data_IF_842396999583
#
_entry.id   IF_842396999583
#
_cell.length_a   1.000
_cell.length_b   1.000
_cell.length_c   1.000
_cell.angle_alpha   90.00
_cell.angle_beta   90.00
_cell.angle_gamma   90.00
#
_symmetry.space_group_name_H-M   'P 1'
#
loop_
_entity.id
_entity.type
_entity.pdbx_description
1 polymer ?
#
# COMPACT_ATOMS: atom_id res chain seq x y z
N UNK A 1 -4.63 -23.14 -1.14
CA UNK A 1 -3.97 -22.45 -1.54
C UNK A 1 -3.49 -21.80 0.19
N UNK A 2 -1.60 -21.80 0.49
CA UNK A 2 -1.30 -21.01 1.47
C UNK A 2 -1.35 -19.69 1.80
N UNK A 3 -1.72 -19.04 1.16
CA UNK A 3 -2.07 -17.82 1.01
C UNK A 3 -3.03 -17.16 0.89
N UNK A 4 -4.13 -16.38 0.97
CA UNK A 4 -5.36 -15.91 0.63
C UNK A 4 -5.34 -14.20 1.06
N UNK A 5 -5.90 -13.29 0.21
CA UNK A 5 -5.83 -11.77 0.60
C UNK A 5 -7.02 -11.50 1.35
N UNK A 6 -7.55 -12.44 1.63
CA UNK A 6 -9.05 -12.29 2.53
C UNK A 6 -8.93 -13.10 4.02
N UNK A 7 -7.51 -14.13 4.24
CA UNK A 7 -7.57 -14.83 5.23
C UNK A 7 -7.11 -13.45 6.36
N UNK A 8 -7.46 -13.62 8.00
CA UNK A 8 -7.40 -13.11 9.00
C UNK A 8 -8.07 -11.57 8.48
N UNK A 9 -9.22 -11.34 7.55
CA UNK A 9 -9.90 -10.18 7.17
C UNK A 9 -11.18 -10.10 7.55
N UNK A 10 -12.57 -9.37 7.96
CA UNK A 10 -14.02 -9.51 7.73
C UNK A 10 -14.45 -10.59 6.88
N UNK A 11 -13.82 -10.40 5.61
CA UNK A 11 -14.20 -11.43 4.61
C UNK A 11 -14.22 -12.95 5.22
N UNK A 12 -13.79 -13.52 6.29
CA UNK A 12 -13.51 -14.54 6.31
C UNK A 12 -14.62 -14.45 8.08
N UNK A 13 -15.45 -13.53 8.10
CA UNK A 13 -16.11 -13.61 9.29
C UNK A 13 -17.46 -13.65 9.31
N UNK A 14 -18.47 -14.44 10.34
CA UNK A 14 -19.33 -13.91 9.88
C UNK A 14 -19.87 -12.56 10.10
N UNK A 15 -21.29 -12.20 10.04
CA UNK A 15 -21.78 -10.71 10.51
C UNK A 15 -22.05 -10.69 11.62
N UNK A 16 -22.17 -11.67 12.48
CA UNK A 16 -22.07 -11.59 14.59
C UNK A 16 -20.69 -11.51 14.54
N UNK A 17 -19.80 -11.57 14.58
CA UNK A 17 -18.12 -11.28 14.73
C UNK A 17 -18.28 -9.99 14.24
N UNK A 18 -18.37 -9.06 12.96
CA UNK A 18 -18.37 -7.75 12.83
C UNK A 18 -19.31 -7.24 13.72
N UNK A 19 -20.48 -7.10 14.20
CA UNK A 19 -21.81 -6.78 15.19
C UNK A 19 -20.81 -6.75 16.31
N UNK A 20 -20.01 -7.52 16.66
CA UNK A 20 -19.56 -7.72 17.81
C UNK A 20 -17.98 -6.67 18.36
N UNK A 21 -17.71 -6.70 16.97
CA UNK A 21 -16.06 -6.08 16.50
C UNK A 21 -16.52 -4.59 16.98
N UNK A 22 -17.85 -4.26 16.28
CA UNK A 22 -18.28 -2.81 16.53
C UNK A 22 -18.93 -2.54 17.95
N UNK A 23 -18.92 -2.89 18.65
CA UNK A 23 -19.39 -3.36 20.44
C UNK A 23 -18.52 -3.12 20.76
N UNK A 24 -16.96 -3.57 20.18
CA UNK A 24 -15.82 -3.55 21.27
C UNK A 24 -14.76 -2.19 20.70
N UNK A 25 -15.99 -1.51 19.94
CA UNK A 25 -14.60 0.21 19.56
C UNK A 25 -13.98 -0.49 18.31
N UNK A 26 -13.90 -1.88 17.77
CA UNK A 26 -12.68 -1.56 16.66
C UNK A 26 -12.39 -0.97 16.09
N UNK A 27 -11.34 -0.72 15.49
CA UNK A 27 -10.66 0.07 13.58
C UNK A 27 -11.07 -0.64 13.12
N UNK A 28 -11.37 0.53 11.88
CA UNK A 28 -10.98 -0.47 10.54
C UNK A 28 -9.52 -0.39 10.02
N UNK A 29 -8.89 -1.53 9.53
CA UNK A 29 -7.63 -1.11 8.80
C UNK A 29 -8.01 -1.37 7.26
N UNK A 30 -7.92 -0.62 6.18
CA UNK A 30 -7.98 -0.63 4.54
C UNK A 30 -7.18 -0.68 3.98
N UNK A 31 -6.71 -1.77 3.74
CA UNK A 31 -5.75 -1.78 2.36
C UNK A 31 -6.67 -1.36 1.11
N UNK A 32 -5.84 -0.17 0.69
CA UNK A 32 -5.99 -0.15 -1.19
C UNK A 32 -4.65 0.05 -1.89
N UNK A 33 -5.07 -0.85 -2.50
CA UNK A 33 -3.78 -0.90 -3.87
C UNK A 33 -4.05 -1.16 -5.40
N UNK A 34 -3.50 -1.83 -6.55
CA UNK A 34 -3.93 -2.27 -7.05
C UNK A 34 -3.01 -3.48 -7.49
N UNK A 35 -3.68 -4.35 -8.73
CA UNK A 35 -2.95 -4.70 -9.80
C UNK A 35 -2.62 -4.65 -10.99
N UNK A 36 -1.05 -5.19 -10.80
CA UNK A 36 -0.10 -4.26 -11.99
C UNK A 36 0.81 -5.27 -12.36
N UNK A 37 1.76 -4.79 -13.16
CA UNK A 37 2.82 -5.57 -13.71
C UNK A 37 3.75 -5.36 -13.16
N UNK A 38 4.87 -6.30 -12.47
CA UNK A 38 5.66 -6.29 -11.62
C UNK A 38 7.21 -7.24 -12.17
N UNK A 39 7.28 -6.88 -13.55
CA UNK A 39 8.68 -7.93 -13.54
C UNK A 39 8.03 -9.33 -14.37
N UNK A 40 9.17 -9.92 -14.66
CA UNK A 40 9.02 -11.40 -14.77
C UNK A 40 8.85 -12.72 -13.67
N UNK A 41 8.85 -12.33 -12.88
CA UNK A 41 9.59 -12.77 -11.65
C UNK A 41 8.48 -12.49 -10.41
N UNK A 42 7.67 -11.54 -10.30
CA UNK A 42 7.00 -11.19 -9.08
C UNK A 42 5.62 -11.04 -9.86
N UNK A 43 4.25 -11.48 -9.24
CA UNK A 43 3.09 -11.79 -9.10
C UNK A 43 2.61 -10.38 -9.59
N UNK A 44 1.08 -10.26 -10.47
CA UNK A 44 0.64 -8.79 -10.64
C UNK A 44 -0.23 -8.58 -9.65
N UNK A 45 -0.14 -8.97 -8.07
CA UNK A 45 -0.65 -8.10 -7.04
C UNK A 45 0.18 -8.36 -5.83
N UNK A 46 1.45 -7.73 -6.45
CA UNK A 46 2.56 -7.72 -5.40
C UNK A 46 2.10 -6.26 -4.72
N UNK A 47 1.64 -5.40 -5.01
CA UNK A 47 1.16 -4.31 -3.92
C UNK A 47 0.17 -4.94 -3.01
N UNK A 48 -0.92 -5.17 -3.58
CA UNK A 48 -2.00 -5.79 -2.88
C UNK A 48 -1.69 -6.75 -1.68
N UNK A 49 -1.02 -7.80 -2.05
CA UNK A 49 0.22 -9.09 -0.68
C UNK A 49 0.74 -8.31 0.31
N UNK A 50 1.14 -7.03 -0.23
CA UNK A 50 2.34 -6.20 1.00
C UNK A 50 1.61 -5.42 1.54
N UNK A 51 0.52 -4.82 0.78
CA UNK A 51 -0.19 -3.45 1.55
C UNK A 51 -1.28 -4.71 2.61
N UNK A 52 -1.70 -5.69 2.09
CA UNK A 52 -2.36 -6.47 3.20
C UNK A 52 -1.69 -7.09 4.11
N UNK A 53 -0.20 -7.51 3.99
CA UNK A 53 0.48 -8.05 5.07
C UNK A 53 1.14 -6.98 6.03
N UNK A 54 1.58 -6.48 5.59
CA UNK A 54 2.06 -4.68 6.73
C UNK A 54 0.53 -4.83 7.96
N UNK A 55 -0.65 -4.81 6.75
CA UNK A 55 -1.51 -4.86 7.66
C UNK A 55 -2.19 -5.88 8.85
N UNK A 56 -1.72 -6.84 8.56
CA UNK A 56 -1.73 -8.14 9.04
C UNK A 56 -0.64 -7.69 10.68
N UNK A 57 0.60 -7.43 10.44
CA UNK A 57 1.71 -7.00 11.40
C UNK A 57 1.03 -5.92 12.23
N UNK A 58 0.53 -4.75 11.30
CA UNK A 58 -0.40 -3.52 12.42
C UNK A 58 -1.71 -4.25 13.06
N UNK A 59 -2.41 -5.19 12.67
CA UNK A 59 -3.44 -5.94 13.25
C UNK A 59 -3.05 -6.41 15.00
N UNK A 60 -1.81 -6.95 14.97
CA UNK A 60 -1.43 -7.65 15.86
C UNK A 60 -0.36 -6.77 16.91
N UNK A 61 0.36 -5.87 16.32
CA UNK A 61 0.53 -4.88 17.10
C UNK A 61 -0.25 -3.88 17.90
N UNK A 62 -1.44 -3.27 16.93
CA UNK A 62 -2.52 -3.14 18.13
C UNK A 62 -3.23 -4.04 19.34
N UNK A 63 -3.32 -4.97 18.64
CA UNK A 63 -3.78 -5.91 20.00
C UNK A 63 -3.14 -5.99 21.18
N UNK A 64 -1.66 -6.44 21.16
CA UNK A 64 -0.74 -6.09 21.95
C UNK A 64 -0.62 -4.88 22.90
N UNK A 65 -1.14 -3.89 22.11
CA UNK A 65 -1.08 -2.54 22.47
C UNK A 65 -2.48 -2.64 23.06
N UNK A 66 -3.68 -3.61 23.32
CA UNK A 66 -4.77 -3.43 23.55
C UNK A 66 -6.33 -2.98 22.88
N UNK A 67 -5.59 -2.66 21.56
CA UNK A 67 -6.87 -2.16 20.78
C UNK A 67 -7.22 -2.58 19.79
N UNK A 68 -8.66 -3.18 19.43
CA UNK A 68 -9.15 -3.79 18.90
C UNK A 68 -9.22 -3.37 17.25
N UNK A 69 -8.98 -4.31 16.03
CA UNK A 69 -9.26 -3.92 14.93
C UNK A 69 -9.38 -5.00 14.22
N UNK A 70 -9.67 -4.74 12.88
CA UNK A 70 -10.10 -5.43 11.96
C UNK A 70 -9.94 -5.18 10.40
N UNK A 71 -9.59 -6.14 9.62
CA UNK A 71 -8.79 -5.53 8.28
C UNK A 71 -10.29 -5.71 6.98
N UNK A 72 -10.28 -4.77 6.85
CA UNK A 72 -11.43 -4.76 5.59
C UNK A 72 -10.10 -5.39 4.09
N UNK A 73 -11.74 -6.10 3.41
CA UNK A 73 -11.68 -6.42 2.28
C UNK A 73 -10.15 -5.66 1.00
N UNK A 74 -9.01 -6.08 0.67
CA UNK A 74 -8.53 -5.21 0.29
C UNK A 74 -8.95 -4.94 -0.68
N UNK A 75 -9.08 -3.79 -1.23
CA UNK A 75 -9.51 -2.85 -2.74
C UNK A 75 -8.25 -2.57 -3.51
N UNK A 76 -8.12 -3.17 -4.82
CA UNK A 76 -6.94 -3.67 -6.00
C UNK A 76 -7.48 -2.87 -7.22
N UNK A 77 -8.62 -2.53 -7.33
CA UNK A 77 -9.06 -1.69 -8.59
C UNK A 77 -8.61 -0.35 -8.12
N UNK A 78 -7.13 -0.33 -8.63
CA UNK A 78 -6.63 1.11 -8.36
C UNK A 78 -6.35 1.74 -10.07
N UNK A 79 -5.05 2.67 -9.75
CA UNK A 79 -4.99 3.38 -10.98
C UNK A 79 -3.31 3.16 -11.17
N UNK A 80 -3.13 2.96 -12.30
CA UNK A 80 -2.05 2.10 -13.01
C UNK A 80 -1.74 3.47 -13.82
N UNK A 81 -0.60 4.29 -13.87
CA UNK A 81 -0.40 5.39 -14.88
C UNK A 81 0.82 4.72 -15.60
N UNK A 82 1.84 4.44 -15.42
CA UNK A 82 3.23 4.28 -15.71
C UNK A 82 3.01 2.77 -15.80
N UNK A 83 2.46 1.57 -15.02
CA UNK A 83 2.39 0.15 -15.64
C UNK A 83 1.08 0.17 -16.33
N UNK A 84 0.20 1.07 -16.68
CA UNK A 84 -0.82 0.58 -17.27
C UNK A 84 -0.96 0.40 -19.07
N UNK A 85 0.33 0.32 -19.10
CA UNK A 85 0.48 -0.11 -20.95
C UNK A 85 0.43 -1.97 -20.61
N UNK A 86 1.26 -2.60 -19.82
CA UNK A 86 1.42 -3.78 -19.63
C UNK A 86 0.14 -4.72 -19.59
N UNK A 87 0.40 -5.94 -19.84
CA UNK A 87 -0.48 -6.69 -19.87
C UNK A 87 -0.65 -7.43 -18.67
N UNK A 88 -2.01 -7.56 -17.90
CA UNK A 88 -2.35 -7.29 -17.04
C UNK A 88 -2.45 -6.89 -15.98
N UNK A 89 -1.73 -5.39 -16.19
CA UNK A 89 -2.13 -4.13 -15.43
C UNK A 89 -3.66 -3.91 -15.48
N UNK A 90 -4.44 -3.31 -15.03
CA UNK A 90 -5.94 -2.99 -14.73
C UNK A 90 -5.68 -1.43 -14.28
N UNK A 91 -6.48 -0.83 -14.84
CA UNK A 91 -6.65 0.95 -14.27
C UNK A 91 -8.14 1.46 -14.45
N UNK A 92 -8.22 1.90 -13.05
CA UNK A 92 -9.72 2.71 -13.26
C UNK A 92 -10.14 3.85 -13.36
N UNK A 93 -10.83 4.25 -14.03
CA UNK A 93 -11.01 5.97 -13.52
C UNK A 93 -10.71 6.72 -12.50
N UNK A 94 -10.48 7.47 -11.97
CA UNK A 94 -10.33 8.86 -10.84
C UNK A 94 -11.57 8.52 -10.43
N UNK A 95 -12.59 8.66 -11.19
CA UNK A 95 -14.56 9.11 -10.55
C UNK A 95 -14.39 7.37 -9.69
N UNK A 96 -14.16 6.61 -10.37
CA UNK A 96 -15.00 5.07 -10.80
C UNK A 96 -14.67 4.52 -9.16
N UNK A 97 -12.95 5.03 -8.77
CA UNK A 97 -12.23 4.74 -7.51
C UNK A 97 -12.67 5.42 -6.23
N UNK A 98 -12.96 6.82 -6.67
CA UNK A 98 -13.65 7.36 -5.65
C UNK A 98 -14.91 6.97 -5.19
N UNK A 99 -15.75 6.94 -6.27
CA UNK A 99 -17.32 5.82 -5.87
C UNK A 99 -17.22 4.64 -5.04
N UNK A 100 -16.52 4.03 -5.66
CA UNK A 100 -16.12 2.41 -5.17
C UNK A 100 -16.25 2.60 -3.55
N UNK A 101 -14.33 3.37 -3.44
CA UNK A 101 -14.52 3.26 -2.05
C UNK A 101 -15.08 4.13 -1.13
N UNK A 102 -15.92 5.12 -1.35
CA UNK A 102 -17.29 5.85 -0.65
C UNK A 102 -17.80 5.16 -0.51
N UNK A 103 -18.88 4.37 -1.91
CA UNK A 103 -19.59 3.75 -1.64
C UNK A 103 -18.90 2.37 -0.18
N UNK A 104 -18.11 2.04 0.25
CA UNK A 104 -17.44 0.59 1.13
C UNK A 104 -17.09 1.52 2.66
N UNK A 105 -16.89 2.96 2.70
CA UNK A 105 -16.57 3.61 3.85
C UNK A 105 -18.31 4.01 3.86
N UNK A 106 -19.04 4.47 3.83
CA UNK A 106 -20.44 4.97 3.68
C UNK A 106 -21.47 3.49 4.10
N UNK A 107 -20.92 2.00 4.21
CA UNK A 107 -21.41 1.15 4.52
C UNK A 107 -20.47 0.54 6.02
N UNK A 108 -19.43 0.97 6.21
CA UNK A 108 -18.63 0.98 7.35
C UNK A 108 -19.49 1.97 8.69
N UNK A 109 -19.53 3.53 7.98
CA UNK A 109 -20.32 4.15 9.11
C UNK A 109 -21.67 3.65 9.23
N UNK A 110 -22.34 3.15 8.30
CA UNK A 110 -24.01 2.39 8.59
C UNK A 110 -23.56 1.30 9.49
N UNK A 111 -22.91 0.62 9.74
CA UNK A 111 -22.67 -0.43 10.99
C UNK A 111 -22.32 -0.22 11.92
N UNK A 112 -21.42 1.38 12.08
CA UNK A 112 -21.27 1.80 13.19
C UNK A 112 -20.07 1.83 13.39
N UNK A 113 -19.25 1.53 12.60
CA UNK A 113 -17.46 1.75 12.63
C UNK A 113 -17.27 2.95 13.01
N UNK A 114 -16.63 3.79 13.42
CA UNK A 114 -15.69 5.32 13.68
C UNK A 114 -14.90 5.29 13.30
N UNK A 115 -13.96 4.93 13.00
CA UNK A 115 -12.66 4.58 12.52
C UNK A 115 -11.58 4.01 11.31
N UNK A 116 -11.67 4.56 10.57
CA UNK A 116 -10.89 3.67 8.98
C UNK A 116 -9.56 4.49 8.98
N UNK A 117 -8.53 3.70 8.86
CA UNK A 117 -7.09 3.67 8.62
C UNK A 117 -6.96 3.14 7.18
N UNK A 118 -6.23 4.23 5.96
CA UNK A 118 -5.96 3.76 4.88
C UNK A 118 -4.26 3.21 5.10
N UNK A 119 -4.09 2.72 4.08
CA UNK A 119 -2.69 1.93 3.68
C UNK A 119 -3.04 1.69 2.26
N UNK A 120 -1.86 2.25 1.45
CA UNK A 120 -1.28 1.89 0.69
C UNK A 120 0.16 1.81 -0.08
N UNK A 121 0.44 0.78 -0.64
CA UNK A 121 2.06 0.44 -1.00
C UNK A 121 2.64 0.37 -2.48
N UNK A 122 1.46 0.91 -3.28
CA UNK A 122 1.29 1.35 -4.61
C UNK A 122 2.34 2.76 -4.76
N UNK A 123 3.15 2.59 -5.78
CA UNK A 123 3.63 3.83 -5.77
C UNK A 123 3.33 5.40 -7.03
N UNK A 124 2.00 5.24 -7.30
CA UNK A 124 2.01 5.72 -8.64
C UNK A 124 0.96 6.87 -7.85
N UNK A 125 1.17 8.17 -8.38
CA UNK A 125 0.91 9.72 -7.85
C UNK A 125 -0.34 9.87 -7.71
N UNK A 126 -0.96 9.54 -9.25
CA UNK A 126 -2.27 9.92 -9.56
C UNK A 126 -3.09 8.90 -8.56
N UNK A 127 -2.84 7.45 -8.13
CA UNK A 127 -3.31 6.89 -7.09
C UNK A 127 -3.21 7.11 -6.25
N UNK A 128 -2.02 7.44 -5.48
CA UNK A 128 -1.58 8.01 -3.80
C UNK A 128 -2.37 9.69 -3.87
N UNK A 129 -2.83 10.24 -4.65
CA UNK A 129 -3.71 11.72 -5.29
C UNK A 129 -4.84 11.59 -4.77
N UNK A 130 -5.37 10.38 -5.52
CA UNK A 130 -7.05 10.20 -5.24
C UNK A 130 -7.14 9.82 -3.81
N UNK A 131 -6.40 8.53 -3.56
CA UNK A 131 -6.78 8.35 -1.59
C UNK A 131 -6.81 9.44 -1.22
N UNK A 132 -5.67 10.61 -1.04
CA UNK A 132 -5.56 11.31 0.03
C UNK A 132 -7.13 12.38 -0.15
N UNK A 133 -7.31 12.72 -1.77
CA UNK A 133 -8.29 13.52 -2.16
C UNK A 133 -9.85 12.93 -1.72
N UNK A 134 -9.55 11.72 -1.73
CA UNK A 134 -11.03 10.71 -0.92
C UNK A 134 -11.19 10.56 0.12
N UNK A 135 -9.69 10.89 1.10
CA UNK A 135 -9.93 11.18 2.60
C UNK A 135 -10.65 12.85 3.15
N UNK A 136 -9.92 13.36 2.15
CA UNK A 136 -10.08 15.04 2.55
C UNK A 136 -11.77 15.23 1.99
N UNK A 137 -12.56 14.67 1.09
CA UNK A 137 -13.61 14.69 0.85
C UNK A 137 -14.87 14.19 1.63
N UNK A 138 -14.29 12.55 2.83
CA UNK A 138 -14.96 12.24 3.61
C UNK A 138 -15.07 13.25 5.28
N UNK A 139 -13.38 14.04 4.98
CA UNK A 139 -13.69 14.50 6.32
C UNK A 139 -13.92 16.01 6.25
N UNK A 140 -14.42 16.44 5.11
CA UNK A 140 -15.32 17.51 4.87
C UNK A 140 -16.90 17.63 4.76
N UNK A 141 -17.25 16.50 4.42
CA UNK A 141 -18.24 16.18 5.24
C UNK A 141 -18.75 15.91 6.92
N UNK A 142 -17.74 15.88 7.74
CA UNK A 142 -18.29 16.10 8.46
C UNK A 142 -19.15 14.85 9.51
N UNK A 143 -19.18 13.65 8.45
CA UNK A 143 -19.76 12.09 9.32
C UNK A 143 -19.26 11.74 10.38
N UNK A 144 -20.37 10.64 10.76
CA UNK A 144 -19.76 9.93 12.36
C UNK A 144 -18.48 8.99 12.11
N UNK A 145 -17.80 8.93 10.79
CA UNK A 145 -16.67 8.01 10.89
C UNK A 145 -15.45 8.94 10.25
N UNK A 146 -14.38 8.62 11.34
CA UNK A 146 -13.16 9.48 10.88
C UNK A 146 -12.46 8.49 9.45
N UNK A 147 -12.04 9.10 8.68
CA UNK A 147 -11.24 8.42 8.29
C UNK A 147 -9.48 8.69 7.48
N UNK A 148 -9.01 8.24 7.97
CA UNK A 148 -7.11 8.60 8.02
C UNK A 148 -6.10 7.91 7.03
N UNK A 149 -5.59 8.82 6.01
CA UNK A 149 -4.51 7.79 5.37
C UNK A 149 -3.27 8.00 5.83
N UNK A 150 -2.73 7.27 6.02
CA UNK A 150 -1.37 7.05 6.40
C UNK A 150 -0.60 6.64 4.70
N UNK A 151 0.32 7.98 5.06
CA UNK A 151 1.30 8.06 3.74
C UNK A 151 2.91 8.37 4.33
N UNK A 152 3.74 7.72 3.61
CA UNK A 152 5.55 8.14 4.39
C UNK A 152 5.30 9.36 3.29
N UNK A 153 6.29 9.51 4.31
CA UNK A 153 6.69 11.10 4.07
C UNK A 153 7.19 11.43 2.85
N UNK A 154 7.53 10.61 2.31
CA UNK A 154 8.26 11.17 0.48
C UNK A 154 7.16 11.50 -0.44
N UNK A 155 5.88 10.40 -0.09
CA UNK A 155 4.88 10.80 -0.44
C UNK A 155 3.89 11.43 -0.62
N UNK A 156 3.68 12.07 1.17
CA UNK A 156 3.36 13.08 1.27
C UNK A 156 3.76 14.45 0.59
N UNK A 157 5.33 14.49 0.78
CA UNK A 157 5.39 15.37 0.09
C UNK A 157 5.34 15.33 -1.17
N UNK A 158 5.41 14.78 -2.20
CA UNK A 158 5.04 14.53 -3.82
C UNK A 158 3.78 14.87 -3.83
N UNK A 159 2.83 14.32 -3.00
CA UNK A 159 1.24 14.91 -2.97
C UNK A 159 1.15 16.66 -2.66
N UNK A 160 1.74 16.92 -2.12
CA UNK A 160 2.12 18.47 -1.41
C UNK A 160 1.32 18.32 -0.49
N UNK A 161 1.44 17.59 0.54
CA UNK A 161 0.71 17.62 1.85
C UNK A 161 1.89 18.54 2.21
N UNK A 162 1.29 19.43 3.59
CA UNK A 162 1.87 20.16 4.66
C UNK A 162 2.24 19.50 5.87
N UNK A 163 1.35 18.19 6.17
CA UNK A 163 2.12 17.28 7.36
C UNK A 163 1.10 17.84 8.86
N UNK A 164 0.30 18.41 8.38
CA UNK A 164 -0.50 18.94 9.40
C UNK A 164 -2.22 19.05 9.11
N UNK A 165 -2.64 18.28 7.88
CA UNK A 165 -3.68 18.00 7.82
C UNK A 165 -4.38 16.87 8.60
N UNK A 166 -5.53 17.71 9.46
CA UNK A 166 -6.23 16.53 10.27
C UNK A 166 -6.76 15.07 10.18
N UNK A 167 -6.62 14.90 8.54
CA UNK A 167 -6.77 13.34 8.05
C UNK A 167 -5.77 12.27 7.39
N UNK A 168 -4.90 13.34 7.93
CA UNK A 168 -3.37 12.52 7.42
C UNK A 168 -2.36 12.04 8.21
N UNK A 169 -1.88 10.70 8.48
CA UNK A 169 -0.78 10.22 9.13
C UNK A 169 0.73 9.86 8.41
N UNK A 170 1.11 10.82 8.31
CA UNK A 170 2.63 11.09 7.89
C UNK A 170 3.51 10.41 8.87
N UNK A 171 3.46 8.96 7.86
CA UNK A 171 4.91 7.99 8.36
C UNK A 171 6.34 8.47 7.92
N UNK A 172 7.38 9.06 8.79
CA UNK A 172 8.28 9.49 8.59
C UNK A 172 9.58 8.60 8.80
N UNK A 173 10.12 8.71 7.47
CA UNK A 173 11.32 7.84 7.57
C UNK A 173 12.21 8.15 8.78
N UNK A 174 12.80 6.83 9.07
CA UNK A 174 14.17 7.06 10.39
C UNK A 174 14.96 7.58 8.83
N UNK A 175 15.44 8.53 8.94
CA UNK A 175 17.00 8.81 8.38
C UNK A 175 17.80 7.72 8.05
N UNK A 176 17.91 6.74 7.46
CA UNK A 176 19.21 6.47 7.25
C UNK A 176 20.40 6.92 7.21
N UNK A 177 21.20 7.40 8.26
CA UNK A 177 22.42 8.04 7.70
C UNK A 177 23.50 7.55 7.33
N UNK A 178 23.22 6.19 6.70
CA UNK A 178 24.27 5.22 6.51
C UNK A 178 24.05 5.21 4.97
N UNK A 179 23.13 5.54 4.32
CA UNK A 179 22.28 4.99 2.72
C UNK A 179 23.01 5.76 1.98
N UNK A 180 23.99 4.62 1.22
CA UNK A 180 24.60 5.00 0.38
C UNK A 180 23.73 5.94 -1.04
N UNK A 181 24.46 6.41 -2.07
CA UNK A 181 23.38 7.04 -3.01
C UNK A 181 23.35 6.27 -4.11
N UNK A 182 22.29 5.45 -4.30
CA UNK A 182 22.22 4.99 -5.49
C UNK A 182 22.45 5.16 -6.30
N UNK A 183 23.18 5.19 -7.64
CA UNK A 183 23.54 5.64 -8.99
C UNK A 183 22.66 4.95 -9.65
N UNK A 184 20.82 4.29 -9.22
CA UNK A 184 20.17 4.09 -10.35
C UNK A 184 19.34 4.26 -9.22
N UNK A 185 17.46 3.82 -9.77
CA UNK A 185 16.10 4.34 -9.21
C UNK A 185 15.84 2.82 -8.82
N UNK A 186 15.51 1.99 -7.59
CA UNK A 186 14.70 1.18 -7.41
C UNK A 186 13.67 1.01 -7.04
N UNK A 187 12.53 1.59 -7.30
CA UNK A 187 10.94 1.92 -7.06
C UNK A 187 10.00 1.29 -7.57
N UNK A 188 10.06 -0.05 -8.26
CA UNK A 188 8.97 -0.75 -9.29
C UNK A 188 9.71 -2.38 -9.76
N UNK A 189 9.23 -3.45 -8.91
CA UNK A 189 9.66 -4.70 -9.26
C UNK A 189 10.87 -4.98 -8.96
N UNK A 190 11.88 -3.93 -8.06
CA UNK A 190 13.22 -4.20 -8.26
C UNK A 190 13.74 -5.08 -6.89
N UNK A 191 14.92 -4.81 -6.14
CA UNK A 191 15.29 -5.83 -5.37
C UNK A 191 14.51 -5.05 -3.66
N UNK A 192 14.18 -4.34 -3.50
CA UNK A 192 13.39 -3.93 -2.26
C UNK A 192 11.77 -4.78 -2.09
N UNK A 193 10.83 -4.64 -3.02
CA UNK A 193 9.80 -5.41 -3.34
C UNK A 193 10.05 -6.75 -3.75
N UNK A 194 11.34 -7.25 -4.13
CA UNK A 194 11.42 -8.88 -4.70
C UNK A 194 11.80 -9.63 -3.24
N UNK A 195 12.32 -8.79 -2.30
CA UNK A 195 12.97 -9.02 -0.85
C UNK A 195 11.41 -9.10 0.05
N UNK A 196 10.99 -8.09 0.19
CA UNK A 196 9.48 -8.11 0.64
C UNK A 196 8.63 -9.27 0.35
N UNK A 197 8.42 -9.90 -0.98
CA UNK A 197 7.59 -11.06 -0.98
C UNK A 197 8.39 -12.11 -0.95
N UNK A 198 9.67 -12.42 -0.69
CA UNK A 198 10.20 -13.79 -0.46
C UNK A 198 10.29 -13.37 1.18
N UNK A 199 10.24 -12.56 1.58
CA UNK A 199 9.89 -12.47 3.15
C UNK A 199 8.13 -13.06 3.56
N UNK A 200 7.43 -12.51 2.70
CA UNK A 200 5.70 -12.81 3.27
C UNK A 200 5.31 -14.00 2.45
N UNK A 201 5.52 -14.13 1.18
CA UNK A 201 4.93 -14.94 0.31
C UNK A 201 5.73 -15.39 -0.92
N UNK A 202 7.03 -16.26 -0.36
CA UNK A 202 7.92 -16.55 -1.20
C UNK A 202 7.32 -17.74 -1.87
N UNK A 203 6.41 -18.58 -1.68
CA UNK A 203 5.86 -19.22 -3.17
C UNK A 203 5.38 -18.44 -4.45
N UNK A 204 4.81 -17.07 -4.38
CA UNK A 204 4.59 -16.46 -4.81
C UNK A 204 5.46 -15.56 -6.05
N UNK A 205 6.81 -15.98 -5.73
CA UNK A 205 8.36 -15.50 -6.18
C UNK A 205 8.88 -16.32 -7.14
N UNK A 206 9.20 -15.85 -8.32
CA UNK A 206 10.47 -16.78 -9.13
C UNK A 206 11.50 -16.30 -8.66
N UNK A 207 12.17 -16.75 -7.39
CA UNK A 207 13.78 -16.33 -6.88
C UNK A 207 14.91 -16.54 -7.92
N UNK A 208 14.86 -17.72 -8.71
CA UNK A 208 15.32 -18.13 -9.94
C UNK A 208 15.62 -17.14 -11.09
N UNK A 209 14.78 -16.50 -11.48
CA UNK A 209 14.46 -15.67 -12.39
C UNK A 209 14.68 -13.78 -11.87
N UNK A 210 14.27 -13.88 -10.49
CA UNK A 210 14.80 -12.54 -10.12
C UNK A 210 16.44 -12.54 -10.25
N UNK A 211 17.42 -13.22 -9.17
CA UNK A 211 18.92 -13.32 -9.93
C UNK A 211 19.16 -13.57 -10.88
N UNK A 212 18.64 -14.03 -12.25
CA UNK A 212 19.35 -13.77 -13.61
C UNK A 212 18.95 -12.07 -14.02
N UNK A 213 17.79 -11.88 -13.77
CA UNK A 213 17.71 -10.00 -14.13
C UNK A 213 18.93 -9.33 -13.59
N UNK A 214 18.82 -8.04 -14.36
CA UNK A 214 19.77 -7.05 -14.40
C UNK A 214 19.21 -5.94 -13.87
N UNK A 215 19.53 -5.03 -13.41
CA UNK A 215 19.32 -3.44 -13.36
C UNK A 215 19.16 -2.91 -14.48
N UNK A 216 17.56 -2.29 -14.34
CA UNK A 216 16.96 -1.67 -15.57
C UNK A 216 18.00 -0.15 -15.24
N UNK A 217 18.80 -0.28 -14.46
CA UNK A 217 20.05 1.23 -14.60
C UNK A 217 18.97 2.58 -14.85
N UNK A 218 18.01 2.39 -14.64
CA UNK A 218 17.05 3.80 -15.29
C UNK A 218 17.91 4.68 -14.60
N UNK A 219 17.59 5.80 -15.27
CA UNK A 219 18.01 7.21 -14.55
C UNK A 219 17.00 8.40 -14.26
N UNK A 220 17.18 9.23 -13.05
CA UNK A 220 16.43 10.01 -13.06
C UNK A 220 15.47 10.81 -14.19
N UNK A 221 16.24 11.16 -15.17
CA UNK A 221 15.71 11.31 -16.52
C UNK A 221 14.87 10.31 -17.42
N UNK A 222 15.14 8.93 -17.16
CA UNK A 222 13.97 8.42 -17.95
C UNK A 222 13.32 7.81 -17.46
N UNK A 223 13.21 8.11 -15.90
CA UNK A 223 12.08 8.27 -14.77
C UNK A 223 10.82 8.95 -15.46
N UNK A 224 11.40 10.26 -15.65
CA UNK A 224 10.07 10.75 -15.77
C UNK A 224 9.23 10.27 -17.20
N UNK A 225 9.90 9.99 -18.59
CA UNK A 225 9.34 9.46 -19.35
C UNK A 225 8.78 8.51 -18.65
N UNK A 226 9.40 7.16 -18.28
CA UNK A 226 8.17 5.93 -17.65
C UNK A 226 6.88 6.21 -17.05
N UNK A 227 7.05 7.31 -15.91
CA UNK A 227 5.74 7.51 -15.24
C UNK A 227 4.75 8.63 -16.27
N UNK A 228 5.09 8.71 -17.65
CA UNK A 228 3.97 8.68 -18.32
C UNK A 228 3.29 7.86 -19.03
N UNK A 229 3.81 6.74 -18.56
CA UNK A 229 2.62 5.55 -18.88
C UNK A 229 3.06 4.62 -20.61
N UNK A 230 1.80 3.71 -20.49
CA UNK A 230 1.96 3.52 -22.12
C UNK A 230 2.99 2.79 -22.89
N UNK A 231 3.58 2.77 -24.04
CA UNK A 231 4.57 2.70 -24.69
C UNK A 231 5.21 3.50 -24.27
N UNK A 232 5.98 4.69 -23.50
CA UNK A 232 7.15 5.38 -23.14
C UNK A 232 7.83 4.80 -21.92
N UNK A 233 6.67 3.57 -20.88
CA UNK A 233 6.98 3.03 -19.90
C UNK A 233 7.47 1.68 -20.73
N UNK A 234 7.25 1.29 -21.76
CA UNK A 234 7.95 -0.15 -22.00
C UNK A 234 9.11 0.24 -22.56
N UNK A 235 9.39 1.41 -23.32
CA UNK A 235 10.33 1.79 -23.66
C UNK A 235 11.86 1.62 -22.56
N UNK A 236 11.18 2.52 -21.15
CA UNK A 236 12.47 2.30 -20.57
C UNK A 236 12.09 1.34 -19.99
N UNK A 237 11.03 0.32 -19.67
CA UNK A 237 11.00 -0.84 -18.65
C UNK A 237 11.01 -2.28 -19.67
N UNK A 238 11.47 -2.75 -20.36
CA UNK A 238 10.89 -2.95 -21.28
C UNK A 238 10.57 -4.94 -20.72
N UNK A 239 11.18 -4.92 -19.84
CA UNK A 239 11.39 -6.38 -18.89
C UNK A 239 9.84 -5.97 -17.65
N UNK A 240 9.82 -4.77 -17.67
CA UNK A 240 8.62 -4.31 -16.46
C UNK A 240 9.11 -4.02 -15.43
N UNK A 241 10.32 -3.76 -15.03
CA UNK A 241 10.64 -3.59 -13.57
C UNK A 241 11.52 -2.62 -13.73
N UNK A 242 11.65 -1.43 -12.62
CA UNK A 242 12.43 -0.16 -12.81
C UNK A 242 12.96 0.15 -11.39
N UNK A 243 14.43 -1.39 -11.61
CA UNK A 243 15.30 -1.74 -10.12
C UNK A 243 16.19 -2.69 -10.38
N UNK A 244 17.01 -3.44 -9.45
CA UNK A 244 17.26 -3.93 -9.45
C UNK A 244 16.64 -5.59 -8.93
N UNK A 245 16.09 -6.09 -9.66
CA UNK A 245 15.33 -7.48 -9.19
C UNK A 245 16.59 -8.42 -8.26
N UNK A 246 17.92 -8.19 -8.68
CA UNK A 246 19.03 -9.20 -7.98
C UNK A 246 19.54 -8.70 -6.87
N UNK A 247 19.25 -8.06 -7.00
CA UNK A 247 19.81 -6.89 -5.38
C UNK A 247 18.79 -7.73 -4.31
N UNK A 248 19.03 -8.56 -3.72
CA UNK A 248 17.65 -9.23 -2.68
C UNK A 248 18.33 -9.10 -1.37
N UNK A 249 17.78 -8.63 -0.45
CA UNK A 249 17.73 -8.00 1.04
C UNK A 249 17.10 -8.40 1.91
N UNK A 250 17.15 -9.76 2.41
CA UNK A 250 16.02 -10.56 3.37
C UNK A 250 15.93 -10.24 5.05
N UNK A 251 16.82 -9.46 5.04
CA UNK A 251 17.58 -9.03 6.34
C UNK A 251 17.13 -7.29 6.33
N UNK A 252 17.01 -6.73 5.54
CA UNK A 252 17.04 -5.02 5.31
C UNK A 252 15.30 -5.65 5.39
N UNK A 253 14.53 -6.23 4.27
CA UNK A 253 12.79 -6.62 4.25
C UNK A 253 12.20 -7.03 5.62
N UNK A 254 12.75 -8.10 6.14
CA UNK A 254 11.98 -8.16 7.70
C UNK A 254 11.85 -7.05 8.42
N UNK A 255 13.50 -5.95 8.56
CA UNK A 255 13.32 -4.95 9.14
C UNK A 255 12.90 -4.07 8.80
N UNK A 256 12.43 -3.88 8.14
CA UNK A 256 11.18 -2.78 7.32
C UNK A 256 10.38 -3.38 7.76
N UNK A 257 9.17 -4.52 7.22
CA UNK A 257 8.08 -4.64 8.05
C UNK A 257 8.02 -4.06 8.77
N UNK A 258 8.73 -4.96 10.05
CA UNK A 258 8.51 -4.80 11.58
C UNK A 258 8.47 -3.14 12.42
N UNK A 259 9.49 -2.62 11.37
CA UNK A 259 9.24 -1.12 11.24
C UNK A 259 8.52 -0.20 11.20
N UNK A 260 8.29 -0.61 9.62
CA UNK A 260 7.22 0.15 9.22
C UNK A 260 5.87 -0.04 9.75
N UNK A 261 5.32 -1.49 10.43
CA UNK A 261 4.14 -1.57 10.94
C UNK A 261 4.19 -1.51 12.38
N UNK A 262 5.23 -1.41 12.74
CA UNK A 262 5.32 -0.63 14.09
C UNK A 262 5.11 1.04 14.11
N UNK A 263 5.48 1.63 12.87
CA UNK A 263 5.24 3.16 13.67
C UNK A 263 3.80 3.18 12.57
N UNK A 264 3.28 2.32 12.09
CA UNK A 264 2.26 2.91 11.32
C UNK A 264 0.62 2.91 12.77
N UNK A 265 0.89 1.58 13.58
CA UNK A 265 0.33 0.71 14.89
C UNK A 265 0.45 2.10 15.94
N UNK A 266 1.46 2.78 16.40
CA UNK A 266 1.90 3.96 16.98
C UNK A 266 1.19 5.06 16.52
N UNK A 267 1.58 4.99 15.06
CA UNK A 267 0.47 6.46 14.19
C UNK A 267 -1.14 6.30 14.59
N UNK A 268 -2.00 5.55 14.53
CA UNK A 268 -3.20 4.67 14.93
C UNK A 268 -3.67 4.69 16.34
N UNK A 269 -2.56 4.09 17.15
CA UNK A 269 -2.93 4.21 18.69
C UNK A 269 -2.97 6.03 19.08
N UNK A 270 -2.38 7.03 18.52
CA UNK A 270 -2.31 8.05 18.81
C UNK A 270 -2.98 8.51 18.27
N UNK A 271 -4.05 8.04 17.49
CA UNK A 271 -5.35 9.21 17.15
C UNK A 271 -6.05 9.59 18.10
N UNK A 272 -6.75 10.42 18.23
CA UNK A 272 -7.50 10.83 19.40
C UNK A 272 -9.16 10.24 18.26
N UNK A 273 -9.91 9.55 19.72
CA UNK A 273 -11.28 9.64 19.37
C UNK A 273 -11.63 11.09 19.79
N UNK A 274 -12.51 11.05 18.60
CA UNK A 274 -13.16 12.71 18.69
C UNK A 274 -14.91 12.34 19.22
#
# INVERSE_FOLDING_TARGET
MKYSIFEDTMADMTYFEIERLIKEEAVVLFPIAVIEEHGPHLPLGTDTYLTYAILKHVKKLLEDMGMKSVIAPPYYWGINVATGGFVGSFTVKVNTMKAVIKDCIECLEQWGFKQVYFLNMHGDFLHSKTIVDITREIYELDGKINVYDIIPQIFANLVGLKGNEPYILVQKDEEDRNRQPQQYVDIHAGGFETSLMLVEFDELVDDMKARELQSSKTTFELLRKWQRGGEEAKEVTPMGYCGDPSNISIEDARKFILEFANITAELIKGTKIQ
#
